data_IF_186482419984
#
_entry.id   IF_186482419984
#
_cell.length_a   1.000
_cell.length_b   1.000
_cell.length_c   1.000
_cell.angle_alpha   90.00
_cell.angle_beta   90.00
_cell.angle_gamma   90.00
#
_symmetry.space_group_name_H-M   'P 1'
#
loop_
_entity.id
_entity.type
_entity.pdbx_description
1 polymer ?
#
# COMPACT_ATOMS: atom_id res chain seq x y z
N UNK A 1 -40.87 -22.07 -43.25
CA UNK A 1 -39.37 -22.16 -43.40
C UNK A 1 -38.84 -21.58 -42.58
N UNK A 2 -38.06 -21.92 -42.04
CA UNK A 2 -36.80 -21.40 -40.63
C UNK A 2 -37.17 -20.28 -40.31
N UNK A 3 -36.18 -20.10 -38.98
CA UNK A 3 -35.66 -21.19 -38.04
C UNK A 3 -35.88 -20.11 -36.64
N UNK A 4 -36.11 -20.63 -35.36
CA UNK A 4 -35.74 -20.48 -33.96
C UNK A 4 -34.69 -20.52 -33.79
N UNK A 5 -34.17 -19.34 -33.45
CA UNK A 5 -32.89 -18.94 -33.27
C UNK A 5 -32.92 -18.42 -31.65
N UNK A 6 -33.08 -19.51 -30.80
CA UNK A 6 -32.22 -19.67 -29.00
C UNK A 6 -31.03 -19.31 -28.91
N UNK A 7 -30.61 -17.75 -28.62
CA UNK A 7 -29.23 -17.80 -28.13
C UNK A 7 -29.18 -17.78 -27.33
N UNK A 8 -28.53 -18.89 -26.42
CA UNK A 8 -28.14 -18.74 -24.67
C UNK A 8 -27.60 -18.12 -24.11
N UNK A 9 -27.58 -17.43 -24.17
CA UNK A 9 -26.21 -15.76 -23.34
C UNK A 9 -26.70 -16.90 -21.50
N UNK A 10 -25.23 -17.63 -21.96
CA UNK A 10 -25.25 -17.88 -20.64
C UNK A 10 -24.03 -16.77 -20.14
N UNK A 11 -24.14 -15.92 -19.39
CA UNK A 11 -23.52 -14.99 -18.78
C UNK A 11 -22.69 -15.67 -17.02
N UNK A 12 -21.86 -16.36 -18.06
CA UNK A 12 -20.60 -17.15 -16.46
C UNK A 12 -20.10 -15.76 -15.98
N UNK A 13 -19.87 -15.70 -14.40
CA UNK A 13 -19.20 -15.03 -13.59
C UNK A 13 -19.93 -14.31 -13.03
N UNK A 14 -20.02 -14.32 -11.85
CA UNK A 14 -19.17 -13.74 -10.41
C UNK A 14 -19.01 -14.81 -9.46
N UNK A 15 -17.80 -15.62 -9.72
CA UNK A 15 -17.81 -16.24 -8.41
C UNK A 15 -16.12 -15.55 -8.14
N UNK A 16 -15.92 -14.29 -7.50
CA UNK A 16 -14.54 -14.01 -7.34
C UNK A 16 -15.32 -13.60 -5.56
N UNK A 17 -15.40 -14.04 -4.93
CA UNK A 17 -16.12 -13.83 -3.08
C UNK A 17 -15.05 -14.14 -2.07
N UNK A 18 -13.79 -14.78 -3.18
CA UNK A 18 -12.73 -15.73 -1.57
C UNK A 18 -10.97 -15.22 -2.12
N UNK A 19 -11.07 -13.65 -2.54
CA UNK A 19 -9.48 -13.30 -3.04
C UNK A 19 -9.43 -12.24 -2.72
N UNK A 20 -10.29 -11.28 -2.50
CA UNK A 20 -10.27 -9.62 -2.46
C UNK A 20 -9.94 -9.17 -1.27
N UNK A 21 -9.69 -10.09 0.06
CA UNK A 21 -9.17 -10.21 1.10
C UNK A 21 -7.69 -9.78 1.93
N UNK A 22 -7.08 -10.76 0.74
CA UNK A 22 -5.82 -10.76 0.74
C UNK A 22 -5.35 -9.83 -0.27
N UNK A 23 -5.26 -9.94 -1.71
CA UNK A 23 -5.22 -8.42 -2.55
C UNK A 23 -5.43 -6.87 -1.88
N UNK A 24 -6.83 -6.62 -0.99
CA UNK A 24 -6.70 -5.71 -0.26
C UNK A 24 -5.59 -5.28 0.92
N UNK A 25 -5.18 -6.12 1.79
CA UNK A 25 -4.33 -6.50 2.68
C UNK A 25 -2.88 -6.00 1.92
N UNK A 26 -2.49 -6.12 1.15
CA UNK A 26 -1.30 -5.99 0.33
C UNK A 26 -0.99 -4.70 0.12
N UNK A 27 -2.60 -4.26 -0.63
CA UNK A 27 -2.42 -2.98 -1.38
C UNK A 27 -2.68 -1.83 0.19
N UNK A 28 -3.14 -2.37 1.02
CA UNK A 28 -3.09 -1.55 2.09
C UNK A 28 -1.43 -1.38 3.07
N UNK A 29 -0.76 -2.57 3.02
CA UNK A 29 0.28 -2.93 3.38
C UNK A 29 1.16 -1.76 2.40
N UNK A 30 1.60 -2.29 1.61
CA UNK A 30 1.83 -1.13 0.50
C UNK A 30 1.47 0.35 0.77
N UNK A 31 0.60 1.31 0.93
CA UNK A 31 -0.08 2.02 1.74
C UNK A 31 0.86 2.66 2.57
N UNK A 32 0.34 1.74 3.92
CA UNK A 32 0.82 1.86 5.20
C UNK A 32 2.36 2.47 5.04
N UNK A 33 3.27 1.72 4.23
CA UNK A 33 4.77 1.83 4.10
C UNK A 33 4.70 3.05 3.40
N UNK A 34 4.43 3.16 2.00
CA UNK A 34 4.29 4.60 2.07
C UNK A 34 3.63 5.45 2.27
N UNK A 35 3.17 6.05 3.57
CA UNK A 35 2.51 6.98 3.98
C UNK A 35 3.66 7.24 5.97
N UNK A 36 4.03 5.70 5.93
CA UNK A 36 5.22 6.01 6.80
C UNK A 36 6.76 6.67 6.06
N UNK A 37 7.23 5.48 4.68
CA UNK A 37 7.93 6.36 3.96
C UNK A 37 7.80 8.39 3.91
N UNK A 38 6.28 8.34 3.35
CA UNK A 38 6.30 10.09 3.33
C UNK A 38 6.83 11.24 4.62
N UNK A 39 6.19 10.23 5.35
CA UNK A 39 6.85 11.35 6.81
C UNK A 39 8.10 11.22 7.41
N UNK A 40 9.08 9.96 6.84
CA UNK A 40 10.69 10.26 6.79
C UNK A 40 11.24 11.02 6.06
N UNK A 41 10.50 11.17 4.63
CA UNK A 41 10.82 11.88 3.72
C UNK A 41 10.78 13.14 4.02
N UNK A 42 9.90 13.74 4.85
CA UNK A 42 9.07 15.03 5.13
C UNK A 42 10.35 15.51 6.44
N UNK A 43 10.98 14.85 6.92
CA UNK A 43 12.28 14.94 7.99
C UNK A 43 13.21 15.25 7.26
N UNK A 44 13.75 14.68 5.74
CA UNK A 44 15.28 15.00 5.12
C UNK A 44 15.72 13.35 5.70
N UNK A 45 14.75 12.57 5.86
CA UNK A 45 15.85 11.32 6.09
C UNK A 45 16.42 10.59 4.73
N UNK A 46 17.64 10.37 5.06
CA UNK A 46 18.40 9.98 3.54
C UNK A 46 18.20 8.16 3.98
N UNK A 47 17.07 8.09 3.00
CA UNK A 47 16.62 6.34 2.42
C UNK A 47 17.94 5.75 2.38
N UNK A 48 18.08 4.32 2.58
CA UNK A 48 19.23 3.62 2.18
C UNK A 48 18.59 2.72 0.95
N UNK A 49 17.46 2.13 1.23
CA UNK A 49 16.73 1.42 -0.12
C UNK A 49 16.43 1.67 -1.51
N UNK A 50 17.23 1.59 -2.00
CA UNK A 50 17.09 1.90 -3.53
C UNK A 50 15.82 2.08 -4.10
N UNK A 51 14.76 1.42 -4.03
CA UNK A 51 13.14 1.89 -4.16
C UNK A 51 12.93 3.25 -3.60
N UNK A 52 12.90 2.97 -2.45
CA UNK A 52 12.51 4.33 -2.07
C UNK A 52 13.32 6.07 -2.24
N UNK A 53 14.75 5.51 -2.24
CA UNK A 53 15.55 6.60 -3.24
C UNK A 53 15.10 6.96 -4.58
N UNK A 54 14.37 5.79 -5.09
CA UNK A 54 14.20 6.38 -6.77
C UNK A 54 12.63 7.02 -6.65
N UNK A 55 11.87 7.01 -5.25
CA UNK A 55 10.76 6.89 -5.30
C UNK A 55 10.63 8.33 -4.75
N UNK A 56 11.34 9.05 -3.81
CA UNK A 56 11.53 9.42 -2.16
C UNK A 56 12.44 10.76 -2.96
N UNK A 57 13.66 10.41 -3.45
CA UNK A 57 14.87 11.25 -3.62
C UNK A 57 15.52 10.95 -2.49
N UNK A 58 16.94 10.92 -2.57
CA UNK A 58 18.04 11.27 -1.94
C UNK A 58 19.30 12.57 -2.00
N UNK A 59 18.70 13.25 -3.32
CA UNK A 59 19.97 14.25 -3.39
C UNK A 59 20.50 15.44 -2.14
N UNK A 60 18.61 15.77 -1.20
CA UNK A 60 19.07 16.66 -0.41
C UNK A 60 18.34 16.12 1.10
N UNK A 61 18.49 15.00 1.27
CA UNK A 61 18.45 14.25 2.62
C UNK A 61 19.28 14.71 3.54
N UNK A 62 19.35 14.95 4.83
CA UNK A 62 20.24 15.62 6.08
C UNK A 62 20.32 14.92 7.07
N UNK A 63 19.60 13.60 7.51
CA UNK A 63 19.60 12.79 8.48
C UNK A 63 19.06 11.54 8.41
N UNK A 64 19.97 10.60 9.24
CA UNK A 64 19.35 9.11 9.40
C UNK A 64 18.74 9.08 10.92
N UNK A 65 17.94 10.29 11.21
CA UNK A 65 17.71 10.06 12.32
C UNK A 65 17.00 11.04 12.70
N UNK A 66 15.64 11.42 12.01
CA UNK A 66 14.48 12.66 11.92
C UNK A 66 14.41 12.63 13.76
N UNK A 67 13.84 13.83 14.01
CA UNK A 67 13.15 13.71 15.17
C UNK A 67 11.62 14.45 14.72
N UNK A 68 10.63 13.28 15.05
CA UNK A 68 9.51 13.66 14.85
C UNK A 68 8.65 14.06 15.92
N UNK A 69 7.62 15.20 15.28
CA UNK A 69 6.74 15.69 16.61
C UNK A 69 6.10 14.80 17.32
N UNK A 70 5.01 15.24 18.49
CA UNK A 70 4.66 13.54 18.75
C UNK A 70 3.13 13.20 17.80
N UNK A 71 2.73 14.08 17.33
CA UNK A 71 1.80 13.47 16.35
C UNK A 71 1.93 12.96 14.97
N UNK A 72 3.45 13.25 14.51
CA UNK A 72 3.77 12.31 13.50
C UNK A 72 4.07 11.19 14.32
N UNK A 73 4.87 10.79 15.53
CA UNK A 73 5.47 9.70 16.29
C UNK A 73 4.08 9.05 16.65
N UNK A 74 2.86 9.77 16.63
CA UNK A 74 1.39 9.19 17.22
C UNK A 74 1.13 7.88 15.71
N UNK A 75 1.24 9.28 14.57
CA UNK A 75 1.03 8.51 13.12
C UNK A 75 1.59 7.32 12.80
N UNK A 76 3.36 7.34 12.80
CA UNK A 76 4.29 6.26 12.78
C UNK A 76 3.17 5.18 13.80
N UNK A 77 3.18 5.32 15.08
CA UNK A 77 2.90 4.17 15.55
C UNK A 77 1.87 3.29 15.10
N UNK A 78 0.57 4.42 14.59
CA UNK A 78 -0.59 3.79 14.49
C UNK A 78 -0.02 3.00 13.01
N UNK A 79 0.64 3.71 11.99
CA UNK A 79 0.59 3.01 10.70
C UNK A 79 1.30 1.44 11.34
N UNK A 80 2.25 1.61 12.18
CA UNK A 80 2.72 0.45 13.14
C UNK A 80 1.94 -1.09 13.08
N UNK A 81 1.35 -0.76 13.92
CA UNK A 81 0.17 -1.03 14.74
C UNK A 81 -0.50 -1.83 13.80
N UNK A 82 -1.24 -1.08 12.33
CA UNK A 82 -1.99 -1.37 11.37
C UNK A 82 -1.03 -2.56 10.18
N UNK A 83 0.19 -1.89 10.30
CA UNK A 83 1.12 -3.18 9.81
C UNK A 83 1.22 -4.45 10.33
N UNK A 84 1.62 -4.66 11.79
CA UNK A 84 0.56 -5.61 12.85
C UNK A 84 -0.44 -6.63 12.34
N UNK A 85 -1.12 -5.77 12.75
CA UNK A 85 -2.70 -6.60 12.23
C UNK A 85 -2.69 -6.89 11.05
N UNK A 86 -2.47 -6.31 9.88
CA UNK A 86 -2.74 -6.69 9.11
C UNK A 86 -1.48 -7.96 8.24
N UNK A 87 -0.55 -8.47 9.04
CA UNK A 87 0.72 -9.32 9.29
C UNK A 87 1.24 -8.90 7.72
N UNK A 88 1.69 -7.62 7.45
CA UNK A 88 2.63 -7.14 6.60
C UNK A 88 4.01 -7.93 6.63
N UNK A 89 4.50 -7.84 5.36
CA UNK A 89 5.34 -8.94 5.03
C UNK A 89 6.67 -7.91 4.50
#
# INVERSE_FOLDING_TARGET
MNNFKVAALVGFVTLLGASTVAMASEQECQKLKNDHDVIYASKGFCFKDPDAKAKYGNDNCYTTKPKFSEKEQQRLDAIKDRQKELNCK
#
